data_IF_494036125263
#
_entry.id   IF_494036125263
#
_cell.length_a   1.000
_cell.length_b   1.000
_cell.length_c   1.000
_cell.angle_alpha   90.00
_cell.angle_beta   90.00
_cell.angle_gamma   90.00
#
_symmetry.space_group_name_H-M   'P 1'
#
loop_
_entity.id
_entity.type
_entity.pdbx_description
1 polymer ?
#
# COMPACT_ATOMS: atom_id res chain seq x y z
N UNK A 1 -11.74 19.39 5.43
CA UNK A 1 -12.64 18.23 6.05
C UNK A 1 -12.03 17.87 7.38
N UNK A 2 -13.00 17.04 8.63
CA UNK A 2 -12.60 16.45 9.63
C UNK A 2 -11.98 15.54 9.21
N UNK A 3 -11.15 14.36 10.08
CA UNK A 3 -11.80 12.97 10.72
C UNK A 3 -13.03 12.60 10.96
N UNK A 4 -13.64 13.15 11.29
CA UNK A 4 -15.27 12.79 11.88
C UNK A 4 -16.00 12.70 10.47
N UNK A 5 -16.06 14.14 9.57
CA UNK A 5 -16.62 14.32 8.45
C UNK A 5 -16.13 12.95 7.56
N UNK A 6 -15.58 12.50 7.34
CA UNK A 6 -14.45 11.49 6.61
C UNK A 6 -15.08 10.20 7.16
N UNK A 7 -15.22 10.15 7.91
CA UNK A 7 -16.06 8.61 8.84
C UNK A 7 -17.46 8.70 8.58
N UNK A 8 -17.93 9.68 9.01
CA UNK A 8 -19.92 9.96 8.81
C UNK A 8 -19.66 9.89 6.89
N UNK A 9 -19.19 9.82 6.20
CA UNK A 9 -19.00 9.77 4.79
C UNK A 9 -18.59 8.10 4.12
N UNK A 10 -18.46 7.54 5.31
CA UNK A 10 -18.28 5.93 4.98
C UNK A 10 -19.51 5.13 5.70
N UNK A 11 -19.71 3.84 4.93
CA UNK A 11 -20.87 3.00 5.15
C UNK A 11 -20.71 2.45 6.70
N UNK A 12 -21.74 2.38 7.10
CA UNK A 12 -22.03 1.71 8.47
C UNK A 12 -21.17 0.71 8.85
N UNK A 13 -20.98 -0.40 7.79
CA UNK A 13 -20.51 -1.49 7.94
C UNK A 13 -18.72 -1.25 8.46
N UNK A 14 -18.59 -0.03 7.93
CA UNK A 14 -17.17 0.16 7.93
C UNK A 14 -16.59 0.60 9.03
N UNK A 15 -17.56 1.85 9.50
CA UNK A 15 -17.43 2.15 10.82
C UNK A 15 -17.54 1.37 11.54
N UNK A 16 -18.39 0.17 11.45
CA UNK A 16 -18.26 -0.85 12.35
C UNK A 16 -17.20 -1.38 12.52
N UNK A 17 -16.84 -1.98 11.01
CA UNK A 17 -15.45 -2.86 11.66
C UNK A 17 -14.04 -2.19 11.87
N UNK A 18 -14.61 -1.28 11.92
CA UNK A 18 -12.85 -0.30 12.46
C UNK A 18 -12.95 -0.15 13.65
N UNK A 19 -14.31 -0.03 14.40
CA UNK A 19 -14.03 -0.20 16.14
C UNK A 19 -13.59 -1.47 16.40
N UNK A 20 -14.76 -2.35 15.76
CA UNK A 20 -13.94 -3.92 16.15
C UNK A 20 -12.60 -4.17 15.89
N UNK A 21 -11.89 -4.04 15.00
CA UNK A 21 -9.90 -4.22 14.35
C UNK A 21 -9.94 -3.54 15.52
N UNK A 22 -9.92 -2.14 15.73
CA UNK A 22 -9.50 -1.07 17.09
C UNK A 22 -9.44 -2.11 18.97
N UNK A 23 -10.60 -2.76 18.54
CA UNK A 23 -10.62 -3.68 20.02
C UNK A 23 -10.24 -4.97 19.87
N UNK A 24 -10.05 -5.24 18.71
CA UNK A 24 -9.11 -6.42 18.50
C UNK A 24 -7.71 -6.33 18.90
N UNK A 25 -7.27 -5.04 18.40
CA UNK A 25 -5.24 -5.28 18.57
C UNK A 25 -5.59 -4.31 19.68
N UNK A 26 -6.41 -3.78 20.86
CA UNK A 26 -6.43 -3.06 22.20
C UNK A 26 -6.65 -4.83 23.02
N UNK A 27 -7.00 -5.84 22.94
CA UNK A 27 -6.90 -7.00 23.52
C UNK A 27 -5.90 -7.53 23.13
N UNK A 28 -5.29 -7.33 22.05
CA UNK A 28 -3.62 -7.79 21.97
C UNK A 28 -2.42 -7.06 22.83
N UNK A 29 -2.61 -6.06 23.56
CA UNK A 29 -2.09 -5.06 23.79
C UNK A 29 -1.93 -4.24 23.64
N UNK A 30 -2.32 -3.02 23.01
CA UNK A 30 -3.13 -2.02 22.43
C UNK A 30 -2.00 -1.76 21.23
N UNK A 31 -2.08 -0.86 20.65
CA UNK A 31 -1.36 -0.40 19.32
C UNK A 31 -1.49 1.43 19.21
N UNK A 32 0.24 1.24 19.08
CA UNK A 32 0.53 2.83 18.87
C UNK A 32 0.95 2.86 17.25
N UNK A 33 0.36 4.27 16.56
CA UNK A 33 0.95 4.49 15.60
C UNK A 33 1.52 5.86 15.39
N UNK A 34 2.77 5.60 14.51
CA UNK A 34 3.56 7.27 14.70
C UNK A 34 3.59 7.06 13.01
N UNK A 35 4.25 8.61 12.50
CA UNK A 35 4.31 8.51 11.21
C UNK A 35 5.38 9.93 11.30
N UNK A 36 6.40 9.49 10.03
CA UNK A 36 7.94 9.59 9.93
C UNK A 36 8.21 10.04 8.99
N UNK A 37 8.64 11.48 8.75
CA UNK A 37 8.91 12.43 7.25
C UNK A 37 10.51 12.13 7.25
N UNK A 38 11.25 12.01 8.29
CA UNK A 38 12.70 12.02 8.64
C UNK A 38 13.32 11.10 9.14
N UNK A 39 14.88 10.67 8.75
CA UNK A 39 15.15 9.56 9.66
C UNK A 39 15.57 9.87 11.11
N UNK A 40 15.06 8.75 11.90
CA UNK A 40 15.59 8.37 13.57
C UNK A 40 16.72 7.59 13.58
N UNK A 41 16.40 6.94 14.51
CA UNK A 41 17.55 5.96 15.24
C UNK A 41 17.20 4.53 14.50
N UNK A 42 15.74 4.36 14.44
CA UNK A 42 15.44 3.09 14.17
C UNK A 42 14.89 2.71 12.93
N UNK A 43 15.08 3.88 11.87
CA UNK A 43 14.60 3.90 10.74
C UNK A 43 15.47 2.52 9.44
N UNK A 44 16.45 2.20 10.08
CA UNK A 44 17.24 1.03 9.63
C UNK A 44 16.27 0.08 10.07
N UNK A 45 15.93 -0.53 10.93
CA UNK A 45 15.26 -1.34 11.63
C UNK A 45 13.87 -1.39 10.95
N UNK A 46 12.94 -0.10 10.79
CA UNK A 46 11.97 -0.38 10.55
C UNK A 46 11.89 -0.57 8.74
N UNK A 47 12.70 -0.14 8.33
CA UNK A 47 13.05 -0.63 6.45
C UNK A 47 12.90 -2.39 6.71
N UNK A 48 13.26 -2.50 7.83
CA UNK A 48 14.24 -4.13 8.12
C UNK A 48 12.69 -4.66 7.68
N UNK A 49 12.38 -4.21 9.01
CA UNK A 49 10.91 -4.51 8.88
C UNK A 49 9.70 -4.84 7.89
N UNK A 50 9.20 -4.00 7.70
CA UNK A 50 8.91 -3.81 5.90
C UNK A 50 9.01 -4.76 5.24
N UNK A 51 10.63 -4.89 4.70
CA UNK A 51 10.89 -5.72 4.26
C UNK A 51 10.85 -7.48 4.12
N UNK A 52 11.15 -7.27 5.65
CA UNK A 52 10.79 -9.28 5.98
C UNK A 52 9.19 -8.96 5.87
N UNK A 53 8.37 -8.55 6.35
CA UNK A 53 6.70 -8.69 6.53
C UNK A 53 5.97 -8.94 5.06
N UNK A 54 6.53 -7.85 3.92
CA UNK A 54 6.47 -7.91 2.95
C UNK A 54 6.86 -9.47 2.11
N UNK A 55 8.10 -9.65 1.85
CA UNK A 55 8.77 -10.77 1.42
C UNK A 55 7.69 -12.17 2.08
N UNK A 56 7.62 -11.94 3.11
CA UNK A 56 6.71 -12.96 3.65
C UNK A 56 5.01 -13.25 3.19
N UNK A 57 4.50 -11.81 2.70
CA UNK A 57 3.11 -11.83 2.08
C UNK A 57 3.35 -12.58 0.84
N UNK A 58 4.20 -11.73 -0.13
CA UNK A 58 4.52 -12.49 -1.32
C UNK A 58 5.16 -13.54 -1.72
N UNK A 59 6.06 -14.26 -0.73
CA UNK A 59 6.39 -15.42 -0.87
C UNK A 59 4.69 -15.91 -0.78
N UNK A 60 3.93 -15.91 -0.10
CA UNK A 60 3.00 -16.84 0.35
C UNK A 60 1.79 -17.05 -0.81
N UNK A 61 1.95 -15.99 -1.71
CA UNK A 61 1.51 -15.80 -3.10
C UNK A 61 2.36 -16.06 -3.93
N UNK A 62 3.35 -16.93 -3.72
CA UNK A 62 4.01 -17.98 -4.53
C UNK A 62 4.84 -16.76 -5.93
N UNK A 63 4.98 -15.32 -5.31
CA UNK A 63 5.44 -14.44 -6.51
C UNK A 63 6.69 -13.96 -5.57
N UNK A 64 7.74 -13.61 -7.11
CA UNK A 64 9.10 -12.90 -6.33
C UNK A 64 9.27 -11.43 -5.96
N UNK A 65 10.05 -11.55 -4.71
CA UNK A 65 10.06 -10.32 -3.95
C UNK A 65 11.03 -9.57 -4.60
N UNK A 66 10.26 -8.01 -5.53
CA UNK A 66 11.65 -7.31 -6.48
C UNK A 66 12.02 -6.79 -6.00
N UNK A 67 11.97 -6.48 -4.71
CA UNK A 67 13.05 -5.19 -4.01
C UNK A 67 14.51 -6.62 -2.80
N UNK A 68 14.70 -7.82 -3.75
CA UNK A 68 15.28 -8.11 -3.38
C UNK A 68 16.71 -7.83 -4.36
N UNK A 69 16.51 -6.69 -5.32
CA UNK A 69 17.39 -6.17 -5.78
C UNK A 69 18.17 -4.92 -4.78
N UNK A 70 19.60 -4.02 -4.52
CA UNK A 70 19.50 -3.35 -3.81
C UNK A 70 19.80 -1.92 -4.27
N UNK A 71 19.46 -2.18 -5.53
CA UNK A 71 19.00 -0.47 -5.81
C UNK A 71 17.64 -0.17 -5.50
N UNK A 72 16.83 -0.85 -5.06
CA UNK A 72 15.69 -0.29 -4.93
C UNK A 72 15.52 0.20 -3.45
N UNK A 73 16.14 -1.19 -2.57
CA UNK A 73 16.22 -0.93 -1.52
C UNK A 73 17.32 0.36 -0.83
N UNK A 74 18.02 0.95 -1.68
CA UNK A 74 18.86 2.17 -1.96
C UNK A 74 18.10 3.36 -2.13
N UNK A 75 17.23 2.88 -2.91
CA UNK A 75 16.31 4.09 -3.75
C UNK A 75 14.98 4.58 -2.62
N UNK A 76 14.64 3.86 -2.33
CA UNK A 76 13.46 4.12 -1.42
C UNK A 76 14.01 4.84 -0.21
N UNK A 77 15.18 4.27 1.05
CA UNK A 77 15.93 4.88 2.03
C UNK A 77 16.03 6.48 1.83
N UNK A 78 17.21 6.38 0.31
CA UNK A 78 17.44 7.99 -0.21
C UNK A 78 16.11 8.85 -0.35
N UNK A 79 15.13 8.40 -1.06
CA UNK A 79 13.23 9.22 -0.98
C UNK A 79 13.35 9.41 0.37
N UNK A 80 13.15 8.79 1.21
CA UNK A 80 12.96 8.94 2.67
C UNK A 80 13.44 9.72 3.37
N UNK A 81 14.93 9.88 2.90
CA UNK A 81 16.13 10.88 3.85
C UNK A 81 16.23 11.98 3.21
N UNK A 82 15.55 12.36 2.64
CA UNK A 82 15.26 13.53 1.46
C UNK A 82 13.84 14.20 1.99
N UNK A 83 12.90 13.69 2.59
CA UNK A 83 11.82 14.44 3.23
C UNK A 83 10.95 14.12 2.07
N UNK A 84 10.95 13.19 1.12
CA UNK A 84 10.01 12.98 0.24
C UNK A 84 9.21 11.55 0.34
N UNK A 85 9.36 11.08 1.26
CA UNK A 85 8.59 10.09 2.16
C UNK A 85 8.14 9.84 3.28
N UNK A 86 7.54 9.28 3.82
CA UNK A 86 6.61 8.96 5.11
C UNK A 86 6.62 7.26 5.88
N UNK A 87 7.27 7.19 6.39
CA UNK A 87 6.81 5.99 6.78
C UNK A 87 6.10 5.75 8.10
N UNK A 88 4.63 4.79 7.87
CA UNK A 88 3.89 4.97 9.12
C UNK A 88 4.02 3.76 9.87
N UNK A 89 4.26 3.18 10.93
CA UNK A 89 4.11 2.27 11.69
C UNK A 89 3.56 2.09 12.87
N UNK A 90 3.06 0.95 13.09
CA UNK A 90 2.31 0.55 13.82
C UNK A 90 2.94 -0.73 14.94
N UNK A 91 2.95 -0.43 16.40
CA UNK A 91 3.95 -0.80 17.47
C UNK A 91 2.82 -1.05 18.29
N UNK A 92 2.96 -2.46 18.95
CA UNK A 92 2.75 -2.91 20.10
C UNK A 92 3.40 -3.40 21.29
N UNK A 93 3.83 -2.51 22.64
CA UNK A 93 4.81 -2.85 22.80
C UNK A 93 5.96 -2.40 22.60
N UNK A 94 7.60 -3.32 22.46
CA UNK A 94 8.73 -3.27 21.87
C UNK A 94 8.38 -4.04 20.00
N UNK A 95 7.11 -4.33 20.10
CA UNK A 95 6.77 -5.19 18.12
C UNK A 95 6.19 -4.09 17.32
N UNK A 96 7.10 -4.56 16.34
CA UNK A 96 6.30 -3.83 15.11
C UNK A 96 5.77 -4.74 14.48
N UNK A 97 4.02 -3.97 14.43
CA UNK A 97 2.87 -4.99 14.00
C UNK A 97 2.62 -4.62 12.42
N UNK A 98 2.91 -3.62 11.86
CA UNK A 98 2.57 -2.95 10.65
C UNK A 98 3.30 -1.89 10.02
N UNK A 99 4.10 -2.05 8.78
CA UNK A 99 5.06 -0.78 8.71
C UNK A 99 4.03 -0.57 6.87
N UNK A 100 3.52 0.88 6.54
CA UNK A 100 3.85 2.08 5.39
C UNK A 100 5.04 2.64 5.15
N UNK A 101 5.30 2.29 3.43
CA UNK A 101 5.93 3.55 3.34
C UNK A 101 4.90 4.06 2.30
N UNK A 102 5.42 5.09 2.09
CA UNK A 102 4.66 6.50 1.05
C UNK A 102 5.45 7.33 0.68
N UNK A 103 4.65 8.04 -0.72
CA UNK A 103 5.78 9.03 -1.66
C UNK A 103 4.91 10.25 -0.78
N UNK A 104 5.73 11.40 -0.58
CA UNK A 104 5.16 12.63 -0.68
C UNK A 104 5.22 13.38 -1.79
N UNK A 105 4.44 14.08 -2.02
CA UNK A 105 4.99 15.18 -3.47
C UNK A 105 3.65 16.18 -3.00
N UNK A 106 3.98 16.99 -2.80
CA UNK A 106 2.77 18.61 -2.81
C UNK A 106 1.76 18.17 -1.66
N UNK A 107 0.90 18.32 -2.54
CA UNK A 107 -0.75 17.98 -1.75
C UNK A 107 -1.24 16.30 -1.55
N UNK A 108 -0.16 15.83 -2.02
CA UNK A 108 -0.71 14.08 -2.63
C UNK A 108 0.41 13.82 -1.39
N UNK A 109 -0.38 12.12 -1.84
CA UNK A 109 0.62 10.71 -0.85
C UNK A 109 -0.32 9.84 -0.97
N UNK A 110 1.00 8.73 -1.52
CA UNK A 110 1.02 7.62 -2.55
C UNK A 110 1.58 6.89 -1.58
N UNK A 111 0.54 5.75 -1.31
CA UNK A 111 1.32 4.21 -0.24
C UNK A 111 1.78 3.50 -1.00
N UNK A 112 3.23 3.24 -1.45
CA UNK A 112 3.16 2.10 -2.47
C UNK A 112 3.87 1.00 -2.12
N UNK A 113 4.28 0.64 -0.23
CA UNK A 113 4.28 -0.12 0.34
C UNK A 113 3.67 -0.28 1.63
N UNK A 114 2.80 -1.65 2.34
CA UNK A 114 2.00 -1.74 3.17
C UNK A 114 1.98 -3.12 3.71
N UNK A 115 2.70 -3.67 4.77
CA UNK A 115 2.71 -5.00 5.35
C UNK A 115 2.42 -5.33 6.53
N UNK A 116 2.13 -6.13 7.32
CA UNK A 116 2.18 -6.25 8.69
C UNK A 116 2.92 -7.92 9.20
N UNK A 117 2.95 -7.76 9.93
CA UNK A 117 3.37 -9.18 10.70
C UNK A 117 2.21 -10.46 11.14
N UNK A 118 2.40 -11.81 11.16
CA UNK A 118 1.97 -12.45 11.53
C UNK A 118 0.35 -12.84 11.42
N UNK A 119 -0.01 -14.01 11.63
CA UNK A 119 -1.48 -14.25 11.56
C UNK A 119 -2.13 -13.79 12.58
N UNK A 120 -1.10 -14.10 13.81
CA UNK A 120 -1.31 -13.38 15.08
C UNK A 120 -2.37 -11.85 15.25
N UNK A 121 -2.08 -11.06 14.43
CA UNK A 121 -2.27 -9.77 14.15
C UNK A 121 -3.80 -9.81 13.59
N UNK A 122 -3.62 -10.49 12.53
CA UNK A 122 -4.73 -10.74 11.42
C UNK A 122 -6.34 -10.34 11.90
N UNK A 123 -7.06 -10.90 13.13
CA UNK A 123 -8.10 -10.20 14.11
C UNK A 123 -8.29 -8.88 14.53
N UNK A 124 -7.60 -7.79 14.47
CA UNK A 124 -7.17 -6.78 13.90
C UNK A 124 -7.08 -5.65 13.06
N UNK A 125 -6.84 -6.87 11.61
CA UNK A 125 -6.56 -6.21 10.56
C UNK A 125 -5.81 -5.16 10.50
N UNK A 126 -4.52 -5.04 10.90
CA UNK A 126 -3.44 -3.78 11.11
C UNK A 126 -2.84 -3.67 9.84
N UNK A 127 -3.18 -3.71 8.34
CA UNK A 127 -3.20 -3.11 7.98
C UNK A 127 -4.28 -1.81 7.49
N UNK A 128 -5.71 -2.31 7.53
CA UNK A 128 -6.83 -1.51 7.39
C UNK A 128 -6.19 -0.93 8.87
N UNK A 129 -6.49 -0.67 9.53
CA UNK A 129 -6.36 -0.08 10.54
C UNK A 129 -5.06 0.94 10.53
N UNK A 130 -3.70 1.21 10.21
CA UNK A 130 -2.69 1.67 9.82
C UNK A 130 -3.12 2.82 8.38
N UNK A 131 -4.12 2.09 7.44
CA UNK A 131 -4.20 3.16 6.46
C UNK A 131 -5.17 3.81 6.89
N UNK A 132 -6.11 3.59 7.56
CA UNK A 132 -6.99 4.34 8.27
C UNK A 132 -6.40 5.75 9.07
N UNK A 133 -4.97 5.46 9.70
CA UNK A 133 -4.42 6.22 10.84
C UNK A 133 -3.85 7.45 9.96
N UNK A 134 -3.31 6.50 8.59
CA UNK A 134 -2.82 7.17 7.51
C UNK A 134 -3.38 8.46 6.74
N UNK A 135 -5.10 8.25 6.59
CA UNK A 135 -5.90 8.77 6.21
C UNK A 135 -6.28 10.38 7.21
N UNK A 136 -6.34 9.91 8.83
CA UNK A 136 -6.62 11.04 9.58
C UNK A 136 -5.23 11.71 9.58
N UNK A 137 -4.15 11.28 9.60
CA UNK A 137 -2.81 12.13 9.49
C UNK A 137 -2.97 13.31 8.72
N UNK A 138 -3.48 12.05 7.31
CA UNK A 138 -3.15 13.15 5.73
C UNK A 138 -4.38 14.22 6.00
N UNK A 139 -5.33 14.44 6.07
CA UNK A 139 -6.18 15.09 6.95
C UNK A 139 -5.81 16.17 7.53
N UNK A 140 -5.63 15.73 8.87
CA UNK A 140 -5.16 17.00 9.75
C UNK A 140 -4.07 17.72 9.21
N UNK A 141 -2.70 17.28 8.24
CA UNK A 141 -1.85 17.60 7.71
C UNK A 141 -2.35 18.24 6.29
N UNK A 142 -3.25 18.59 6.05
CA UNK A 142 -3.88 19.78 5.06
C UNK A 142 -3.83 19.03 3.64
N UNK A 143 -3.34 17.41 3.51
CA UNK A 143 -2.97 16.69 2.11
C UNK A 143 -4.39 16.36 1.66
N UNK A 144 -4.32 16.52 0.45
CA UNK A 144 -5.90 16.95 -0.68
C UNK A 144 -6.24 15.10 -0.93
N UNK A 145 -4.80 14.70 -1.60
CA UNK A 145 -4.80 13.53 -2.24
C UNK A 145 -4.29 11.77 -2.02
N UNK A 146 -4.79 11.32 -1.60
CA UNK A 146 -4.50 9.91 -1.34
C UNK A 146 -4.60 8.94 -2.31
N UNK A 147 -3.44 8.27 -2.75
CA UNK A 147 -3.43 6.58 -3.37
C UNK A 147 -3.07 5.81 -2.92
N UNK A 148 -3.70 4.71 -2.99
CA UNK A 148 -3.50 3.33 -2.23
C UNK A 148 -2.45 2.47 -3.35
N UNK A 149 -2.18 3.26 -4.38
CA UNK A 149 -0.99 2.27 -5.23
C UNK A 149 -2.41 1.59 -6.09
N UNK A 150 -1.44 0.74 -7.12
CA UNK A 150 -2.32 -0.11 -8.03
C UNK A 150 -3.26 -1.30 -7.11
N UNK A 151 -4.16 -1.67 -8.15
CA UNK A 151 -4.85 -2.69 -8.14
C UNK A 151 -5.98 -2.72 -7.15
N UNK A 152 -7.22 -3.31 -7.50
CA UNK A 152 -8.34 -3.47 -6.92
C UNK A 152 -9.14 -3.97 -6.03
N UNK A 153 -8.48 -3.98 -4.64
CA UNK A 153 -9.01 -4.44 -3.81
C UNK A 153 -9.95 -4.31 -3.19
N UNK A 154 -11.14 -5.08 -2.36
CA UNK A 154 -12.03 -4.50 -1.48
C UNK A 154 -11.70 -3.36 -0.88
N UNK A 155 -10.81 -3.48 0.32
CA UNK A 155 -10.51 -2.46 1.12
C UNK A 155 -9.97 -1.13 1.02
N UNK A 156 -9.94 -1.10 -0.53
CA UNK A 156 -9.78 0.08 -0.83
C UNK A 156 -11.01 1.25 -1.28
N UNK A 157 -12.12 0.12 -1.90
CA UNK A 157 -13.39 0.81 -1.80
C UNK A 157 -13.93 0.78 -0.32
N UNK A 158 -13.71 0.20 0.49
CA UNK A 158 -14.29 0.38 2.23
C UNK A 158 -13.21 1.41 2.68
N UNK A 159 -12.56 2.18 2.32
CA UNK A 159 -11.66 3.26 2.54
C UNK A 159 -12.11 4.71 1.62
N UNK A 160 -13.28 4.03 1.12
CA UNK A 160 -13.92 5.17 -0.47
C UNK A 160 -12.81 5.87 -1.36
N UNK A 161 -11.70 4.59 -1.57
CA UNK A 161 -10.79 4.86 -2.75
C UNK A 161 -11.64 4.75 -4.19
N UNK A 162 -11.69 5.86 -5.00
CA UNK A 162 -12.09 5.74 -6.58
C UNK A 162 -11.08 5.05 -7.18
N UNK A 163 -11.16 4.18 -8.26
CA UNK A 163 -10.66 3.49 -9.11
C UNK A 163 -10.27 4.71 -10.08
N UNK A 164 -8.78 4.60 -10.38
CA UNK A 164 -8.01 5.64 -11.71
C UNK A 164 -7.91 5.10 -12.34
N UNK A 165 -8.10 4.87 -14.02
CA UNK A 165 -7.52 4.50 -14.63
C UNK A 165 -5.51 4.54 -14.75
N UNK A 166 -4.85 3.62 -14.96
CA UNK A 166 -3.78 3.89 -15.39
C UNK A 166 -3.38 3.79 -16.73
N UNK A 167 -2.35 4.87 -17.08
CA UNK A 167 -2.30 4.49 -18.31
C UNK A 167 -0.45 3.96 -18.51
N UNK A 168 -0.68 3.74 -19.45
CA UNK A 168 0.70 2.66 -19.38
C UNK A 168 1.46 2.91 -20.96
N UNK A 169 2.23 4.27 -20.99
CA UNK A 169 2.91 4.58 -22.14
C UNK A 169 4.40 3.87 -22.03
N UNK A 170 4.54 2.62 -23.66
CA UNK A 170 5.35 2.17 -23.87
C UNK A 170 6.50 2.45 -25.24
N UNK A 171 7.49 2.82 -25.09
CA UNK A 171 8.25 3.56 -26.29
C UNK A 171 9.24 2.74 -26.52
N UNK A 172 9.64 2.10 -27.57
CA UNK A 172 10.71 1.01 -28.34
C UNK A 172 11.90 2.24 -28.60
N UNK A 173 13.09 1.91 -27.76
CA UNK A 173 14.63 3.18 -28.04
C UNK A 173 14.99 2.41 -28.92
N UNK A 174 15.07 0.94 -29.45
CA UNK A 174 15.95 0.06 -30.39
C UNK A 174 14.98 -0.83 -31.17
N UNK A 175 15.46 -0.98 -32.09
CA UNK A 175 15.15 -2.09 -32.99
C UNK A 175 14.97 -3.44 -32.25
N UNK A 176 15.68 -3.88 -31.37
CA UNK A 176 15.67 -5.20 -30.40
C UNK A 176 13.96 -4.55 -29.78
N UNK A 177 13.80 -3.82 -29.30
CA UNK A 177 12.86 -3.32 -28.26
C UNK A 177 11.24 -2.88 -29.24
N UNK A 178 11.89 -2.95 -30.38
CA UNK A 178 10.22 -2.40 -31.38
C UNK A 178 9.61 -4.12 -31.58
N UNK A 179 10.77 -4.99 -31.83
CA UNK A 179 10.33 -6.48 -32.19
C UNK A 179 9.52 -6.97 -30.86
N UNK A 180 10.27 -6.29 -29.96
CA UNK A 180 9.85 -7.37 -28.57
C UNK A 180 8.34 -6.50 -28.32
N UNK A 181 7.77 -5.02 -28.53
CA UNK A 181 6.74 -4.67 -28.44
C UNK A 181 5.85 -5.44 -29.21
N UNK A 182 6.57 -5.17 -30.32
CA UNK A 182 5.39 -5.97 -31.31
C UNK A 182 4.95 -7.35 -31.17
N UNK A 183 5.88 -8.68 -30.41
CA UNK A 183 5.45 -9.68 -30.10
C UNK A 183 4.54 -9.59 -29.23
N UNK A 184 4.98 -8.77 -27.76
CA UNK A 184 4.34 -8.69 -26.66
C UNK A 184 2.79 -8.14 -27.25
N UNK A 185 2.37 -7.08 -27.86
CA UNK A 185 1.43 -6.87 -28.67
C UNK A 185 0.44 -7.80 -29.22
N UNK A 186 0.99 -8.33 -29.79
CA UNK A 186 0.23 -9.74 -30.84
C UNK A 186 0.16 -10.63 -29.61
N UNK A 187 0.69 -11.34 -28.52
CA UNK A 187 0.52 -11.82 -27.59
C UNK A 187 -0.25 -11.61 -26.56
N UNK A 188 -0.29 -10.59 -26.37
CA UNK A 188 -1.29 -9.45 -24.76
C UNK A 188 -3.36 -9.65 -25.92
N UNK A 189 -3.21 -8.89 -27.20
CA UNK A 189 -4.33 -9.02 -28.06
C UNK A 189 -4.84 -9.69 -28.01
N UNK A 190 -4.42 -11.32 -28.76
CA UNK A 190 -4.49 -12.47 -28.86
C UNK A 190 -5.24 -12.70 -27.14
N UNK A 191 -4.99 -12.82 -26.24
CA UNK A 191 -5.64 -12.77 -24.93
C UNK A 191 -6.59 -11.75 -24.59
N UNK A 192 -7.25 -10.83 -24.57
CA UNK A 192 -7.73 -9.80 -24.41
C UNK A 192 -9.08 -10.69 -25.78
N UNK A 193 -8.65 -10.82 -26.44
CA UNK A 193 -10.14 -11.85 -27.95
C UNK A 193 -10.31 -12.91 -26.93
N UNK A 194 -9.59 -14.11 -26.67
CA UNK A 194 -10.02 -15.25 -26.05
C UNK A 194 -10.79 -14.87 -24.37
N UNK A 195 -10.38 -13.83 -23.61
CA UNK A 195 -11.62 -13.56 -22.83
C UNK A 195 -12.60 -13.00 -22.74
N UNK A 196 -12.57 -11.83 -24.03
CA UNK A 196 -13.89 -11.50 -24.33
C UNK A 196 -14.81 -12.15 -25.32
N UNK A 197 -14.81 -13.46 -25.78
CA UNK A 197 -15.41 -14.68 -26.09
C UNK A 197 -15.74 -16.16 -24.93
N UNK A 198 -14.86 -15.76 -24.33
CA UNK A 198 -15.37 -16.62 -22.97
C UNK A 198 -16.79 -15.72 -21.68
N UNK A 199 -16.41 -14.71 -21.72
CA UNK A 199 -17.49 -13.73 -21.02
C UNK A 199 -18.64 -13.50 -21.67
N UNK A 200 -18.34 -14.15 -23.14
CA UNK A 200 -19.87 -14.04 -24.13
C UNK A 200 -20.84 -15.40 -23.43
N UNK A 201 -19.75 -16.16 -23.60
CA UNK A 201 -20.30 -17.73 -23.61
C UNK A 201 -21.03 -17.97 -21.86
N UNK A 202 -20.56 -17.83 -21.04
CA UNK A 202 -21.02 -17.85 -19.93
C UNK A 202 -23.00 -16.72 -19.51
#
# INVERSE_FOLDING_TARGET
>A
RSWDDYLESRPRKFRKALRQHHRALDALGGVRVRMMTSPGDDTAHLFGKLDQFQRARIAALGKRYLLDRPAYARFYREVFSRGQAMLSVMESGDSVVAVAYSLLHRQSCTTVRLAHAGAEWNRGSPGIVLASEIIRWLIDSGIEQFDLGAGGYDYKKQLGCEPQPLMVLEKALTLKGRMALSAWSTYTGGRSLVQSLTAKAS
#
